data_IF_208877652895
#
_entry.id   IF_208877652895
#
_cell.length_a   1.000
_cell.length_b   1.000
_cell.length_c   1.000
_cell.angle_alpha   90.00
_cell.angle_beta   90.00
_cell.angle_gamma   90.00
#
_symmetry.space_group_name_H-M   'P 1'
#
loop_
_entity.id
_entity.type
_entity.pdbx_description
1 polymer ?
#
# COMPACT_ATOMS: atom_id res chain seq x y z
N UNK A 1 3.12 11.93 -12.06
CA UNK A 1 4.04 11.67 -10.80
C UNK A 1 3.34 12.39 -9.63
N UNK A 2 3.40 14.03 -9.78
CA UNK A 2 2.57 14.71 -8.67
C UNK A 2 1.23 14.28 -8.36
N UNK A 3 0.57 13.51 -8.92
CA UNK A 3 -1.09 12.79 -8.77
C UNK A 3 -0.87 11.93 -7.15
N UNK A 4 0.28 10.55 -7.70
CA UNK A 4 0.58 9.77 -6.67
C UNK A 4 0.97 10.27 -5.30
N UNK A 5 2.04 11.02 -5.96
CA UNK A 5 2.44 11.73 -4.60
C UNK A 5 1.99 12.05 -3.39
N UNK A 6 0.99 13.16 -4.16
CA UNK A 6 -0.59 13.81 -2.91
C UNK A 6 -1.36 12.94 -2.64
N UNK A 7 -1.48 11.41 -3.33
CA UNK A 7 -2.80 10.73 -2.91
C UNK A 7 -1.82 9.97 -1.34
N UNK A 8 -0.71 9.56 -1.85
CA UNK A 8 0.31 9.00 -0.48
C UNK A 8 0.78 9.75 0.58
N UNK A 9 0.83 11.26 0.45
CA UNK A 9 1.39 12.25 1.50
C UNK A 9 0.28 12.44 2.19
N UNK A 10 -0.98 12.46 1.79
CA UNK A 10 -2.36 12.62 2.38
C UNK A 10 -2.62 11.87 3.91
N UNK A 11 -2.03 10.77 3.45
CA UNK A 11 -2.46 9.73 4.56
C UNK A 11 -1.67 8.84 5.03
N UNK A 12 -1.15 7.77 6.24
CA UNK A 12 -0.22 7.52 6.77
C UNK A 12 -0.02 5.89 6.01
N UNK A 13 -0.96 5.30 5.66
CA UNK A 13 -0.69 3.83 5.03
C UNK A 13 -1.72 4.12 4.03
N UNK A 14 -1.25 3.85 2.46
CA UNK A 14 -2.30 4.27 1.52
C UNK A 14 -1.79 2.25 0.18
N UNK A 15 -2.60 1.73 0.20
CA UNK A 15 -2.62 0.53 -0.40
C UNK A 15 -3.63 0.45 -1.61
N UNK A 16 -2.73 0.41 -2.83
CA UNK A 16 -3.15 0.31 -4.16
C UNK A 16 -3.18 -1.14 -4.46
N UNK A 17 -4.70 -1.74 -5.00
CA UNK A 17 -5.28 -3.09 -4.97
C UNK A 17 -6.25 -2.83 -5.82
N UNK A 18 -6.16 -4.03 -6.20
CA UNK A 18 -7.41 -4.54 -7.11
C UNK A 18 -8.08 -5.52 -6.82
N UNK A 19 -10.00 -5.45 -6.82
CA UNK A 19 -10.68 -6.44 -6.59
C UNK A 19 -10.25 -8.27 -6.91
N UNK A 20 -9.80 -8.12 -7.80
CA UNK A 20 -9.52 -9.17 -9.23
C UNK A 20 -8.52 -10.44 -8.71
N UNK A 21 -7.58 -9.19 -7.35
CA UNK A 21 -6.14 -9.87 -6.81
C UNK A 21 -6.34 -10.55 -5.62
N UNK A 22 -5.94 -12.26 -5.22
CA UNK A 22 -5.93 -12.34 -4.20
C UNK A 22 -5.32 -11.74 -2.93
N UNK A 23 -3.66 -12.00 -3.69
CA UNK A 23 -2.80 -11.16 -2.97
C UNK A 23 -3.01 -9.66 -2.44
N UNK A 24 -3.88 -8.64 -3.09
CA UNK A 24 -4.29 -7.80 -2.45
C UNK A 24 -5.58 -7.98 -1.39
N UNK A 25 -6.11 -8.58 -1.53
CA UNK A 25 -6.90 -8.96 0.09
C UNK A 25 -6.40 -9.40 1.19
N UNK A 26 -5.24 -10.56 0.90
CA UNK A 26 -4.22 -10.94 1.97
C UNK A 26 -3.69 -10.00 2.66
N UNK A 27 -3.22 -8.56 1.65
CA UNK A 27 -2.20 -7.55 2.64
C UNK A 27 -3.57 -6.46 3.07
N UNK A 28 -4.62 -6.56 2.66
CA UNK A 28 -5.61 -5.74 3.34
C UNK A 28 -6.07 -6.00 4.57
N UNK A 29 -6.31 -7.09 4.25
CA UNK A 29 -6.55 -7.93 5.75
C UNK A 29 -5.37 -7.90 6.73
N UNK A 30 -4.24 -8.74 6.53
CA UNK A 30 -2.81 -7.78 7.31
C UNK A 30 -2.77 -6.67 8.21
N UNK A 31 -3.44 -5.77 7.28
CA UNK A 31 -3.23 -4.10 8.07
C UNK A 31 -4.06 -4.03 9.08
N UNK A 32 -5.72 -4.57 8.17
CA UNK A 32 -6.84 -4.27 9.17
C UNK A 32 -6.76 -5.08 10.60
N UNK A 33 -6.04 -6.15 10.29
CA UNK A 33 -5.45 -7.41 11.95
C UNK A 33 -4.94 -6.70 12.84
N UNK A 34 -3.91 -5.72 12.21
CA UNK A 34 -3.02 -4.86 13.13
C UNK A 34 -3.63 -4.10 13.87
N UNK A 35 -5.02 -3.65 13.49
CA UNK A 35 -5.62 -2.90 14.16
C UNK A 35 -5.33 -1.14 13.21
N UNK A 36 -4.67 -1.08 11.84
CA UNK A 36 -4.62 0.12 10.81
C UNK A 36 -5.64 0.05 10.46
N UNK A 37 -5.68 1.07 10.26
CA UNK A 37 -6.73 1.74 9.34
C UNK A 37 -6.27 2.77 7.91
N UNK A 38 -6.19 1.36 6.83
CA UNK A 38 -5.39 1.73 5.47
C UNK A 38 -6.45 2.51 4.54
N UNK A 39 -5.66 3.51 3.58
CA UNK A 39 -6.86 3.94 2.37
C UNK A 39 -6.51 3.00 1.50
N UNK A 40 -7.32 2.51 0.72
CA UNK A 40 -7.50 1.69 0.02
C UNK A 40 -7.92 2.35 -1.77
N UNK A 41 -6.97 2.15 -2.74
CA UNK A 41 -7.34 2.43 -3.79
C UNK A 41 -7.51 1.65 -5.28
N UNK A 42 -8.80 0.91 -4.99
CA UNK A 42 -9.20 -0.49 -6.05
C UNK A 42 -8.87 0.49 -7.28
N UNK A 43 -7.62 0.01 -8.10
CA UNK A 43 -7.59 0.41 -9.36
C UNK A 43 -8.64 0.08 -10.62
N UNK A 44 -9.45 -1.40 -10.30
CA UNK A 44 -10.57 -1.63 -11.05
C UNK A 44 -11.34 -1.12 -11.19
N UNK A 45 -11.67 0.22 -10.11
CA UNK A 45 -13.16 0.50 -10.21
C UNK A 45 -13.08 2.02 -9.96
N UNK A 46 -11.49 2.74 -10.26
CA UNK A 46 -11.33 4.16 -10.67
C UNK A 46 -11.29 4.11 -11.79
N UNK A 47 -11.88 5.43 -12.34
CA UNK A 47 -12.26 5.71 -13.91
C UNK A 47 -11.05 6.23 -14.69
N UNK A 48 -9.82 6.20 -13.77
CA UNK A 48 -8.06 6.67 -14.55
C UNK A 48 -7.01 5.22 -13.83
N UNK A 49 -7.57 4.21 -12.96
CA UNK A 49 -6.80 3.12 -12.52
C UNK A 49 -5.66 2.87 -13.11
N UNK A 50 -5.99 3.24 -14.71
CA UNK A 50 -4.87 2.25 -15.59
C UNK A 50 -3.71 3.38 -15.55
N UNK A 51 -3.87 4.93 -15.33
CA UNK A 51 -2.70 5.79 -15.39
C UNK A 51 -2.06 5.43 -14.20
N UNK A 52 -2.67 5.53 -12.82
CA UNK A 52 -2.14 5.06 -11.84
C UNK A 52 -1.51 4.17 -11.56
N UNK A 53 -1.75 2.53 -12.53
CA UNK A 53 -1.24 1.70 -12.88
C UNK A 53 0.21 1.87 -13.19
N UNK A 54 0.16 2.76 -14.48
CA UNK A 54 1.13 3.22 -15.18
C UNK A 54 2.25 3.97 -14.41
N UNK A 55 1.58 4.94 -13.59
CA UNK A 55 2.45 5.55 -13.00
C UNK A 55 3.09 4.72 -11.69
N UNK A 56 2.89 3.40 -11.15
CA UNK A 56 3.64 2.80 -10.36
C UNK A 56 4.44 1.95 -11.05
N UNK A 57 4.10 0.84 -12.37
CA UNK A 57 5.08 0.48 -12.95
C UNK A 57 6.12 1.27 -13.13
N UNK A 58 6.21 3.08 -13.72
CA UNK A 58 7.15 3.84 -13.29
C UNK A 58 7.97 3.94 -12.59
N UNK A 59 7.44 3.59 -11.23
CA UNK A 59 8.16 3.62 -9.86
C UNK A 59 9.09 2.49 -9.87
N UNK A 60 8.82 1.26 -10.58
CA UNK A 60 9.62 0.20 -10.74
C UNK A 60 8.70 -0.91 -9.76
N UNK A 61 7.67 -0.88 -9.34
CA UNK A 61 6.45 -1.83 -9.10
C UNK A 61 6.30 -2.91 -10.28
N UNK A 62 6.64 -3.97 -9.99
CA UNK A 62 6.16 -5.25 -10.34
C UNK A 62 5.81 -6.62 -9.86
N UNK A 63 4.84 -6.82 -9.45
CA UNK A 63 3.75 -6.29 -10.13
C UNK A 63 2.98 -4.90 -9.64
N UNK A 64 1.98 -4.45 -10.81
CA UNK A 64 1.67 -3.06 -10.19
C UNK A 64 0.35 -3.17 -8.84
N UNK A 65 -0.19 -4.19 -8.67
CA UNK A 65 -0.93 -4.59 -7.33
C UNK A 65 -0.43 -5.77 -6.80
N UNK A 66 -0.73 -6.01 -5.13
CA UNK A 66 -0.61 -4.72 -4.16
C UNK A 66 0.49 -4.15 -4.35
N UNK A 67 0.62 -2.72 -4.17
CA UNK A 67 1.56 -1.91 -4.09
C UNK A 67 0.78 -1.01 -2.46
N UNK A 68 1.80 -0.87 -1.75
CA UNK A 68 2.02 -0.34 -0.38
C UNK A 68 3.05 0.85 -0.59
N UNK A 69 2.28 2.03 0.58
CA UNK A 69 3.03 2.91 0.76
C UNK A 69 2.37 3.16 2.74
N UNK A 70 3.85 3.71 3.14
CA UNK A 70 3.72 3.98 4.66
C UNK A 70 5.00 5.44 4.53
N UNK A 71 4.21 5.87 5.69
CA UNK A 71 4.25 7.46 5.32
C UNK A 71 4.81 8.33 4.32
N UNK A 72 4.34 7.95 2.97
CA UNK A 72 4.41 8.68 1.89
C UNK A 72 5.59 8.15 0.96
N UNK A 73 6.22 6.98 1.70
CA UNK A 73 7.07 6.16 0.99
C UNK A 73 6.87 5.14 0.58
N UNK A 74 7.72 4.38 -0.40
CA UNK A 74 7.17 3.03 -1.43
C UNK A 74 7.63 2.02 -0.45
N UNK A 75 6.73 1.33 0.05
CA UNK A 75 7.00 -0.40 0.79
C UNK A 75 7.44 -1.54 -0.39
N UNK A 76 6.60 -1.57 -1.19
CA UNK A 76 6.71 -2.11 -2.41
C UNK A 76 4.85 -3.40 -2.15
N UNK A 77 5.57 -4.32 -2.61
CA UNK A 77 4.05 -5.62 -2.96
C UNK A 77 4.22 -6.40 -2.11
N UNK A 78 3.26 -7.19 -1.90
CA UNK A 78 3.22 -7.85 -1.09
C UNK A 78 4.35 -8.92 -0.49
N UNK A 79 4.86 -8.93 -1.25
CA UNK A 79 6.28 -9.57 -0.68
C UNK A 79 7.04 -8.83 0.28
N UNK A 80 7.25 -7.81 -0.08
CA UNK A 80 8.19 -6.95 0.89
C UNK A 80 7.23 -6.44 2.11
N UNK A 81 5.85 -6.15 1.67
CA UNK A 81 5.00 -6.28 3.15
C UNK A 81 5.47 -7.55 3.95
N UNK A 82 5.09 -8.52 3.94
CA UNK A 82 5.37 -9.70 4.18
C UNK A 82 7.00 -10.22 4.53
N UNK A 83 7.68 -9.51 4.01
CA UNK A 83 9.32 -9.88 4.88
C UNK A 83 9.14 -8.53 5.91
N UNK A 84 9.00 -7.32 6.13
CA UNK A 84 8.33 -6.84 7.39
C UNK A 84 8.20 -7.09 7.82
N UNK A 85 6.75 -7.91 7.62
CA UNK A 85 5.84 -8.23 9.08
C UNK A 85 7.01 -9.34 9.58
N UNK A 86 7.80 -10.43 8.43
CA UNK A 86 8.67 -11.40 9.48
C UNK A 86 9.99 -11.19 10.18
N UNK A 87 10.43 -9.90 9.68
CA UNK A 87 11.36 -9.58 10.23
C UNK A 87 11.25 -8.23 11.38
N UNK A 88 9.57 -8.31 11.90
CA UNK A 88 9.34 -7.43 12.51
C UNK A 88 9.73 -5.83 12.65
N UNK A 89 9.81 -5.84 11.58
CA UNK A 89 10.06 -3.74 11.70
C UNK A 89 8.70 -3.12 10.67
N UNK A 90 7.68 -4.41 10.50
CA UNK A 90 6.20 -3.42 9.96
C UNK A 90 5.80 -2.76 11.05
N UNK A 91 5.58 -3.20 11.79
CA UNK A 91 5.25 -2.66 13.70
C UNK A 91 5.76 -0.92 14.08
N UNK A 92 7.05 -1.08 14.28
CA UNK A 92 7.61 0.06 13.85
C UNK A 92 8.03 1.24 13.19
N UNK A 93 7.44 0.92 12.04
CA UNK A 93 6.90 1.73 10.76
C UNK A 93 6.29 2.10 10.92
N UNK A 94 4.94 1.61 10.79
CA UNK A 94 3.40 1.94 10.87
C UNK A 94 3.25 2.40 12.59
N UNK A 95 4.03 2.52 13.33
CA UNK A 95 4.01 3.52 14.69
C UNK A 95 4.79 4.69 14.45
N UNK A 96 5.65 4.78 13.62
CA UNK A 96 6.44 5.91 13.28
C UNK A 96 5.65 7.01 12.69
N UNK A 97 4.57 6.64 11.55
CA UNK A 97 3.49 6.88 10.72
C UNK A 97 2.50 7.51 11.35
N UNK A 98 2.20 7.12 12.92
CA UNK A 98 0.80 7.63 14.02
C UNK A 98 0.04 6.72 13.12
N UNK A 99 -0.06 5.41 12.11
CA UNK A 99 -0.84 4.45 11.55
C UNK A 99 -1.12 3.67 12.97
N UNK A 100 -0.78 3.10 13.72
CA UNK A 100 -0.64 2.56 15.09
C UNK A 100 -0.37 2.88 16.62
N UNK A 101 -1.54 2.62 17.47
CA UNK A 101 -0.97 3.18 18.66
C UNK A 101 -1.14 2.37 19.61
N UNK A 102 -0.52 0.99 19.39
CA UNK A 102 -0.82 -0.21 20.33
C UNK A 102 0.76 0.05 21.49
#
# INVERSE_FOLDING_TARGET
MEKLQKMVSEKPVVIFSKNSCCMSHTIKTLFVDFGVNPTIYELDEINRGKEIEQALAQLGCSPTVPVVFIGAQLVGGANQVMSLHLNRSLVPMLKRVGALWV
#
